data_IF_282415357793
#
_entry.id   IF_282415357793
#
_cell.length_a   1.000
_cell.length_b   1.000
_cell.length_c   1.000
_cell.angle_alpha   90.00
_cell.angle_beta   90.00
_cell.angle_gamma   90.00
#
_symmetry.space_group_name_H-M   'P 1'
#
loop_
_entity.id
_entity.type
_entity.pdbx_description
1 polymer ?
#
# COMPACT_ATOMS: atom_id res chain seq x y z
N UNK A 1 4.15 -15.39 -26.54
CA UNK A 1 3.74 -14.42 -26.24
C UNK A 1 3.62 -14.03 -24.85
N UNK A 2 4.46 -13.82 -24.04
CA UNK A 2 4.43 -13.11 -22.58
C UNK A 2 3.13 -12.44 -22.68
N UNK A 3 2.42 -12.82 -21.70
CA UNK A 3 0.94 -12.33 -20.79
C UNK A 3 1.93 -11.92 -19.96
N UNK A 4 2.29 -9.97 -19.88
CA UNK A 4 2.42 -9.35 -19.02
C UNK A 4 1.57 -9.41 -17.97
N UNK A 5 2.11 -9.53 -16.54
CA UNK A 5 1.22 -9.38 -15.40
C UNK A 5 1.14 -7.92 -15.09
N UNK A 6 -0.26 -7.91 -14.76
CA UNK A 6 -0.81 -6.59 -14.28
C UNK A 6 -0.31 -6.28 -12.67
N UNK A 7 0.11 -4.67 -12.67
CA UNK A 7 0.36 -4.48 -11.12
C UNK A 7 0.01 -3.19 -10.79
N UNK A 8 -0.99 -3.35 -9.83
CA UNK A 8 -1.66 -1.88 -9.16
C UNK A 8 -0.44 -1.91 -8.06
N UNK A 9 -0.67 -0.41 -8.43
CA UNK A 9 0.98 0.39 -7.52
C UNK A 9 0.30 1.71 -6.34
N UNK A 10 0.12 1.87 -5.37
CA UNK A 10 -0.77 2.39 -4.55
C UNK A 10 0.28 3.27 -3.91
N UNK A 11 0.34 4.65 -3.63
CA UNK A 11 0.73 5.67 -2.94
C UNK A 11 -0.28 6.40 -1.95
N UNK A 12 0.28 7.23 -1.12
CA UNK A 12 -0.54 8.16 -0.45
C UNK A 12 -0.56 9.79 -0.50
N UNK A 13 -1.36 10.49 -0.47
CA UNK A 13 -1.68 12.15 -0.51
C UNK A 13 -0.68 12.30 0.71
N UNK A 14 -0.77 14.19 0.74
CA UNK A 14 0.17 14.38 1.79
C UNK A 14 -1.04 13.95 3.22
N UNK A 15 0.11 14.15 4.18
CA UNK A 15 -0.32 13.79 5.87
C UNK A 15 0.34 14.60 6.87
N UNK A 16 -0.78 14.89 7.43
CA UNK A 16 -0.61 16.25 8.50
C UNK A 16 0.02 17.27 8.05
N UNK A 17 1.18 17.78 8.47
CA UNK A 17 1.66 18.95 8.64
C UNK A 17 2.96 19.10 7.50
N UNK A 18 2.93 17.59 6.92
CA UNK A 18 4.18 17.53 5.10
C UNK A 18 3.42 18.12 4.21
N UNK A 19 3.49 19.17 3.87
CA UNK A 19 3.56 19.37 2.01
C UNK A 19 4.04 18.29 1.33
N UNK A 20 4.75 17.23 1.26
CA UNK A 20 4.76 16.44 0.19
C UNK A 20 4.91 15.35 1.01
N UNK A 21 4.28 13.74 0.12
CA UNK A 21 4.82 12.84 0.41
C UNK A 21 5.25 11.96 -1.21
N UNK A 22 6.39 11.36 -0.39
CA UNK A 22 6.99 11.22 -1.58
C UNK A 22 6.17 10.12 -2.16
N UNK A 23 5.09 9.44 -1.88
CA UNK A 23 4.66 8.12 -2.79
C UNK A 23 3.57 8.92 -3.93
N UNK A 24 3.32 9.70 -3.14
CA UNK A 24 2.09 10.47 -4.27
C UNK A 24 3.36 11.09 -5.65
N UNK A 25 4.25 11.45 -5.49
CA UNK A 25 5.49 11.52 -6.77
C UNK A 25 5.32 10.43 -7.11
N UNK A 26 5.78 9.30 -6.41
CA UNK A 26 5.58 8.08 -7.49
C UNK A 26 4.64 7.84 -8.67
N UNK A 27 3.31 7.83 -7.37
CA UNK A 27 2.18 7.65 -8.26
C UNK A 27 1.88 8.67 -9.13
N UNK A 28 2.30 9.75 -9.62
CA UNK A 28 2.10 10.77 -10.47
C UNK A 28 3.50 10.69 -11.82
N UNK A 29 4.21 10.19 -11.04
CA UNK A 29 5.58 9.80 -11.90
C UNK A 29 5.08 8.80 -12.78
N UNK A 30 4.78 7.84 -12.56
CA UNK A 30 4.42 6.43 -12.99
C UNK A 30 3.11 6.50 -13.54
N UNK A 31 2.18 7.39 -13.40
CA UNK A 31 0.86 7.55 -13.94
C UNK A 31 1.26 8.46 -15.42
N UNK A 32 2.35 8.81 -15.74
CA UNK A 32 2.67 10.04 -16.89
C UNK A 32 3.49 9.00 -17.66
N UNK A 33 4.09 7.99 -17.34
CA UNK A 33 4.75 6.75 -18.27
C UNK A 33 3.91 6.21 -19.31
N UNK A 34 2.45 5.90 -18.76
CA UNK A 34 1.78 5.34 -19.74
C UNK A 34 1.96 3.82 -19.94
N UNK A 35 2.46 3.06 -18.76
CA UNK A 35 2.91 1.70 -18.83
C UNK A 35 1.47 0.96 -18.70
N UNK A 36 1.16 0.04 -20.09
CA UNK A 36 -0.06 -0.93 -19.94
C UNK A 36 -0.41 -1.93 -19.04
N UNK A 37 0.96 -2.38 -18.48
CA UNK A 37 0.55 -3.46 -17.44
C UNK A 37 0.77 -2.94 -16.10
N UNK A 38 0.99 -1.44 -16.00
CA UNK A 38 0.90 -1.01 -14.71
C UNK A 38 -0.44 0.35 -14.39
N UNK A 39 -0.74 -0.20 -13.10
CA UNK A 39 -1.89 0.95 -12.87
C UNK A 39 -1.55 1.35 -11.47
N UNK A 40 -2.33 2.65 -11.53
CA UNK A 40 -1.69 3.40 -10.20
C UNK A 40 -3.21 3.77 -9.18
N UNK A 41 -3.12 3.95 -8.26
CA UNK A 41 -3.71 4.55 -7.20
C UNK A 41 -3.42 5.55 -6.36
N UNK A 42 -3.84 6.86 -5.97
CA UNK A 42 -3.18 7.69 -5.05
C UNK A 42 -4.46 7.43 -3.76
N UNK A 43 -4.10 7.12 -3.05
CA UNK A 43 -5.22 6.73 -1.38
C UNK A 43 -5.10 7.91 -0.54
N UNK A 44 -6.05 8.76 -0.09
CA UNK A 44 -6.12 9.61 0.59
C UNK A 44 -5.97 8.85 2.24
N UNK A 45 -5.09 10.03 2.78
CA UNK A 45 -4.44 9.15 4.76
C UNK A 45 -5.78 9.19 5.26
N UNK A 46 -6.90 8.23 5.16
CA UNK A 46 -7.75 8.20 6.06
C UNK A 46 -7.82 6.41 5.91
N UNK A 47 -8.20 5.79 7.37
CA UNK A 47 -8.38 4.59 7.90
C UNK A 47 -9.47 3.83 6.86
N UNK A 48 -10.18 4.50 6.77
CA UNK A 48 -11.73 4.40 6.04
C UNK A 48 -12.16 4.16 4.98
N UNK A 49 -11.45 5.40 4.51
CA UNK A 49 -11.12 5.96 3.20
C UNK A 49 -10.36 5.06 2.41
N UNK A 50 -8.87 4.93 2.84
CA UNK A 50 -7.90 4.02 2.01
C UNK A 50 -8.21 2.67 1.65
N UNK A 51 -9.13 1.93 2.77
CA UNK A 51 -9.03 0.49 2.50
C UNK A 51 -10.43 0.79 1.53
N UNK A 52 -11.50 1.37 1.97
CA UNK A 52 -12.63 1.22 0.61
C UNK A 52 -12.29 1.37 -0.31
N UNK A 53 -11.33 2.76 -0.94
CA UNK A 53 -10.88 2.77 -2.18
C UNK A 53 -9.87 1.66 -2.82
N UNK A 54 -8.87 1.63 -2.08
CA UNK A 54 -8.22 0.28 -2.57
C UNK A 54 -9.19 -0.97 -2.94
N UNK A 55 -10.11 -1.31 -2.00
CA UNK A 55 -11.08 -2.85 -2.24
C UNK A 55 -11.86 -2.30 -3.82
N UNK A 56 -12.43 -1.18 -3.45
CA UNK A 56 -13.03 -0.90 -4.98
C UNK A 56 -12.15 -0.97 -5.95
N UNK A 57 -10.94 -0.64 -5.84
CA UNK A 57 -10.19 -0.65 -7.12
C UNK A 57 -9.92 -1.76 -7.52
N UNK A 58 -9.80 -3.31 -6.37
CA UNK A 58 -9.00 -4.51 -6.37
C UNK A 58 -10.58 -5.27 -7.03
N UNK A 59 -11.61 -4.79 -6.38
CA UNK A 59 -13.25 -5.56 -7.53
C UNK A 59 -13.10 -5.24 -9.05
N UNK A 60 -12.82 -4.14 -9.05
CA UNK A 60 -12.66 -3.08 -10.63
C UNK A 60 -12.00 -3.77 -11.33
N UNK A 61 -10.84 -3.87 -11.17
CA UNK A 61 -9.47 -4.12 -11.76
C UNK A 61 -8.25 -5.15 -11.81
N UNK A 62 -8.86 -6.41 -12.68
CA UNK A 62 -8.42 -7.68 -12.68
C UNK A 62 -6.64 -7.23 -12.46
N UNK A 63 -6.46 -7.03 -11.44
CA UNK A 63 -4.33 -6.94 -11.67
C UNK A 63 -3.90 -8.56 -10.74
N UNK A 64 -3.17 -8.90 -11.17
CA UNK A 64 -1.94 -10.04 -10.74
C UNK A 64 -1.46 -9.92 -9.28
N UNK A 65 -1.06 -8.60 -9.15
CA UNK A 65 -0.03 -7.99 -8.32
C UNK A 65 -0.80 -6.76 -7.64
N UNK A 66 -0.45 -6.36 -6.58
CA UNK A 66 -0.52 -5.29 -5.70
C UNK A 66 0.50 -4.47 -4.89
N UNK A 67 1.33 -3.56 -5.04
CA UNK A 67 2.70 -3.00 -4.19
C UNK A 67 1.65 -1.97 -3.38
N UNK A 68 1.64 -1.95 -1.87
CA UNK A 68 1.27 -0.96 -1.96
C UNK A 68 2.85 -0.31 -1.09
N UNK A 69 2.65 1.22 -1.02
CA UNK A 69 3.80 2.03 -0.94
C UNK A 69 3.23 3.11 0.15
N UNK A 70 4.72 3.50 1.42
CA UNK A 70 3.64 4.57 2.26
C UNK A 70 5.25 5.47 2.46
N UNK A 71 5.15 6.02 3.58
CA UNK A 71 6.16 6.74 3.67
C UNK A 71 6.37 6.45 5.50
N UNK A 72 7.79 6.07 5.66
CA UNK A 72 7.69 5.55 7.42
C UNK A 72 8.94 6.97 7.49
N UNK A 73 8.44 7.94 8.53
CA UNK A 73 9.65 8.91 8.75
C UNK A 73 11.08 8.79 9.10
N UNK A 74 10.80 7.90 10.27
CA UNK A 74 12.60 7.79 10.40
C UNK A 74 13.02 7.07 9.74
N UNK A 75 12.54 6.48 8.95
CA UNK A 75 13.53 5.55 8.05
C UNK A 75 14.45 6.58 6.35
N UNK A 76 15.24 6.10 6.61
CA UNK A 76 16.60 6.80 5.71
C UNK A 76 16.41 5.51 4.13
N UNK A 77 15.99 4.46 4.22
CA UNK A 77 16.20 3.60 3.29
C UNK A 77 15.07 2.74 2.67
N UNK A 78 14.89 2.66 1.32
CA UNK A 78 13.44 1.80 1.24
C UNK A 78 13.51 0.53 1.57
N UNK A 79 12.42 -0.12 2.76
CA UNK A 79 12.23 -0.91 3.29
C UNK A 79 10.97 -1.87 2.96
N UNK A 80 11.31 -2.87 2.59
CA UNK A 80 9.94 -4.07 2.19
C UNK A 80 9.34 -4.83 3.16
N UNK A 81 8.29 -4.45 3.41
CA UNK A 81 7.51 -5.11 4.93
C UNK A 81 7.16 -6.56 4.46
N UNK A 82 7.92 -7.42 5.45
CA UNK A 82 7.42 -8.83 5.18
C UNK A 82 6.28 -9.32 5.99
N UNK A 83 5.14 -8.91 6.68
CA UNK A 83 4.20 -9.02 7.36
C UNK A 83 3.34 -8.19 7.41
N UNK A 84 1.96 -8.57 6.79
CA UNK A 84 1.01 -7.30 7.02
C UNK A 84 0.07 -7.90 7.86
N UNK A 85 -0.15 -7.58 8.89
CA UNK A 85 -0.93 -7.29 10.14
C UNK A 85 -2.50 -6.85 9.86
N UNK A 86 -2.76 -7.47 10.93
CA UNK A 86 -4.78 -7.24 10.82
C UNK A 86 -5.23 -5.88 12.63
N UNK A 87 -4.05 -5.43 12.12
CA UNK A 87 -4.25 -4.33 13.32
C UNK A 87 -3.88 -3.28 12.86
N UNK A 88 -4.69 -1.63 13.08
CA UNK A 88 -4.43 -0.29 12.95
C UNK A 88 -4.26 0.10 14.43
N UNK A 89 -3.12 1.31 14.25
CA UNK A 89 -2.60 1.80 15.52
C UNK A 89 -2.06 3.05 15.38
N UNK A 90 -2.38 4.00 15.87
CA UNK A 90 -1.69 5.17 15.92
C UNK A 90 -1.56 6.36 16.66
N UNK A 91 -0.79 7.28 17.47
CA UNK A 91 -1.08 8.16 17.82
C UNK A 91 -1.72 9.56 17.38
N UNK A 92 -1.48 9.34 16.13
CA UNK A 92 -1.97 10.71 15.41
C UNK A 92 -2.77 10.12 14.53
N UNK A 93 -4.19 11.23 14.61
CA UNK A 93 -5.45 11.15 13.71
C UNK A 93 -4.88 11.19 12.35
N UNK A 94 -5.76 10.99 11.90
CA UNK A 94 -5.49 10.72 10.35
C UNK A 94 -6.15 11.99 9.41
N UNK A 95 -6.37 12.14 8.10
CA UNK A 95 -7.06 13.50 7.27
C UNK A 95 -7.96 13.13 7.87
N UNK A 96 -9.18 12.59 8.33
CA UNK A 96 -10.58 12.92 8.85
C UNK A 96 -10.76 12.51 10.14
N UNK A 97 -9.59 12.80 10.80
CA UNK A 97 -9.54 13.34 12.63
C UNK A 97 -9.68 11.60 13.30
N UNK A 98 -9.33 10.73 12.50
CA UNK A 98 -9.39 9.21 13.23
C UNK A 98 -8.58 8.81 13.91
N UNK A 99 -8.68 7.65 15.11
CA UNK A 99 -7.83 7.91 15.89
C UNK A 99 -7.13 6.11 16.08
N UNK A 100 -6.55 5.22 15.09
CA UNK A 100 -7.00 4.19 15.77
C UNK A 100 -6.30 3.51 16.36
N UNK A 101 -6.51 2.91 17.60
CA UNK A 101 -6.53 2.44 18.46
C UNK A 101 -6.44 1.05 18.98
N UNK A 102 -5.10 0.19 18.34
CA UNK A 102 -5.19 -1.16 17.96
C UNK A 102 -6.45 -2.15 18.29
N UNK A 103 -6.82 -1.60 16.79
CA UNK A 103 -8.25 -2.10 16.40
C UNK A 103 -7.90 -3.03 14.87
N UNK A 104 -8.57 -4.07 14.93
CA UNK A 104 -8.73 -4.99 13.80
C UNK A 104 -8.85 -4.13 12.08
N UNK A 105 -8.20 -4.30 11.14
CA UNK A 105 -9.12 -4.07 10.08
C UNK A 105 -10.08 -4.56 9.46
N UNK A 106 -10.10 -6.05 9.14
CA UNK A 106 -11.12 -6.60 9.17
C UNK A 106 -11.50 -7.41 10.46
N UNK A 107 -12.67 -7.34 11.03
CA UNK A 107 -13.17 -7.87 11.94
C UNK A 107 -13.10 -9.38 11.78
N UNK A 108 -12.73 -10.41 12.93
CA UNK A 108 -12.75 -12.07 12.51
C UNK A 108 -11.91 -12.35 11.29
N UNK A 109 -10.78 -11.44 10.86
CA UNK A 109 -10.17 -12.02 10.00
C UNK A 109 -8.94 -12.27 10.61
N UNK A 110 -7.83 -12.64 9.80
CA UNK A 110 -6.84 -13.37 9.90
C UNK A 110 -6.00 -12.24 10.74
N UNK A 111 -5.15 -12.90 11.82
CA UNK A 111 -4.14 -11.83 12.30
C UNK A 111 -2.96 -11.10 11.51
N UNK A 112 -2.54 -12.10 10.54
CA UNK A 112 -1.57 -11.78 9.99
C UNK A 112 -1.46 -12.53 8.66
N UNK A 113 -0.42 -11.62 7.57
CA UNK A 113 -0.49 -12.57 6.46
C UNK A 113 0.99 -12.03 6.04
N UNK A 114 1.98 -13.37 5.09
CA UNK A 114 2.87 -12.94 4.85
C UNK A 114 3.05 -11.89 2.94
N UNK A 115 3.81 -10.90 3.02
CA UNK A 115 3.68 -9.97 2.43
C UNK A 115 4.48 -10.86 1.12
N UNK A 116 3.44 -11.54 -0.40
CA UNK A 116 4.09 -11.37 -1.53
C UNK A 116 3.61 -12.92 -1.63
N UNK A 117 3.35 -13.45 -2.72
CA UNK A 117 2.42 -14.86 -3.30
C UNK A 117 3.34 -15.86 -2.98
N UNK A 118 3.01 -16.76 -1.99
CA UNK A 118 3.21 -17.95 -2.12
C UNK A 118 3.73 -19.06 -2.92
N UNK A 119 3.29 -18.48 -4.13
CA UNK A 119 3.69 -19.37 -5.26
C UNK A 119 5.10 -18.97 -5.48
N UNK A 120 5.80 -20.05 -5.09
CA UNK A 120 7.06 -20.37 -5.51
C UNK A 120 7.93 -19.49 -6.16
N UNK A 121 7.97 -18.43 -6.61
CA UNK A 121 8.38 -17.77 -7.80
C UNK A 121 8.92 -16.34 -7.09
N UNK A 122 8.74 -15.64 -6.45
CA UNK A 122 9.84 -14.56 -6.41
C UNK A 122 10.46 -14.99 -5.21
N UNK A 123 11.85 -14.53 -5.37
CA UNK A 123 12.72 -14.81 -3.81
C UNK A 123 11.97 -13.49 -3.19
N UNK A 124 11.78 -13.74 -1.90
CA UNK A 124 11.84 -12.76 -0.72
C UNK A 124 12.80 -12.08 -0.65
N UNK A 125 13.29 -10.74 -0.96
CA UNK A 125 14.29 -10.26 -0.52
C UNK A 125 14.80 -10.88 0.78
N UNK A 126 15.76 -11.26 1.38
CA UNK A 126 16.42 -11.26 2.58
C UNK A 126 17.07 -9.98 3.06
N UNK A 127 16.17 -9.88 4.36
CA UNK A 127 17.08 -8.78 4.80
C UNK A 127 18.25 -9.33 5.57
N UNK A 128 18.89 -8.38 5.27
CA UNK A 128 20.56 -8.50 6.14
C UNK A 128 20.28 -8.50 7.69
N UNK A 129 20.78 -9.75 8.51
CA UNK A 129 20.73 -9.96 9.83
C UNK A 129 21.23 -8.29 10.34
#
# INVERSE_FOLDING_TARGET
>A
MELHKKILITGFEAFADHEHNPTQRLIEDLSQLHLSHIETLLLPVSYKQAFAKLKEALDEKQVDYVICSGLAYNREILNIERIAINCESAQIADNDGDIALERPIVFNGQNAFFSGNRSSSFPMARQPK
#
